data_IF_545392582522
#
_entry.id   IF_545392582522
#
_cell.length_a   1.000
_cell.length_b   1.000
_cell.length_c   1.000
_cell.angle_alpha   90.00
_cell.angle_beta   90.00
_cell.angle_gamma   90.00
#
_symmetry.space_group_name_H-M   'P 1'
#
loop_
_entity.id
_entity.type
_entity.pdbx_description
1 polymer ?
#
# COMPACT_ATOMS: atom_id res chain seq x y z
N UNK A 1 -13.33 -1.10 9.40
CA UNK A 1 -11.97 -1.22 9.08
C UNK A 1 -11.49 -0.21 7.60
N UNK A 2 -10.28 -0.36 8.03
CA UNK A 2 -9.76 0.06 6.44
C UNK A 2 -9.83 -0.32 5.04
N UNK A 3 -9.99 -0.08 3.89
CA UNK A 3 -10.29 -0.34 2.93
C UNK A 3 -8.63 -0.59 2.12
N UNK A 4 -8.05 -1.36 1.27
CA UNK A 4 -7.17 -1.46 0.72
C UNK A 4 -7.21 -1.59 -0.75
N UNK A 5 -6.82 -1.00 -1.66
CA UNK A 5 -7.04 -1.22 -3.02
C UNK A 5 -5.69 -0.85 -3.73
N UNK A 6 -5.37 -1.78 -5.04
CA UNK A 6 -3.75 -2.14 -5.48
C UNK A 6 -4.56 -1.88 -6.77
N UNK A 7 -3.71 -0.77 -7.69
CA UNK A 7 -4.20 -0.46 -8.73
C UNK A 7 -3.99 -1.46 -9.70
N UNK A 8 -4.90 -1.98 -11.30
CA UNK A 8 -4.43 -3.00 -12.07
C UNK A 8 -3.06 -2.84 -12.72
N UNK A 9 -2.64 -1.99 -12.97
CA UNK A 9 -1.04 -2.18 -13.01
C UNK A 9 -0.06 -3.29 -12.31
N UNK A 10 -0.30 -3.08 -10.98
CA UNK A 10 0.36 -3.69 -9.62
C UNK A 10 -0.49 -5.29 -9.93
N UNK A 11 -1.79 -5.36 -10.04
CA UNK A 11 -1.95 -6.48 -10.39
C UNK A 11 -1.86 -7.75 -11.31
N UNK A 12 -1.01 -7.13 -12.35
CA UNK A 12 -0.46 -7.91 -13.65
C UNK A 12 0.34 -9.07 -13.22
N UNK A 13 1.03 -8.83 -12.12
CA UNK A 13 1.36 -10.27 -12.03
C UNK A 13 1.38 -10.74 -10.27
N UNK A 14 0.97 -10.39 -9.60
CA UNK A 14 0.13 -10.86 -8.45
C UNK A 14 -1.43 -10.05 -8.43
N UNK A 15 -2.43 -11.19 -8.53
CA UNK A 15 -3.57 -10.71 -8.39
C UNK A 15 -3.88 -10.59 -6.93
N UNK A 16 -4.61 -9.59 -5.97
CA UNK A 16 -4.65 -9.31 -4.95
C UNK A 16 -5.95 -8.39 -5.05
N UNK A 17 -6.99 -9.13 -3.93
CA UNK A 17 -8.51 -8.67 -4.41
C UNK A 17 -8.61 -7.55 -3.34
N UNK A 18 -9.24 -6.63 -3.65
CA UNK A 18 -9.43 -5.46 -2.64
C UNK A 18 -9.83 -6.25 -1.10
N UNK A 19 -9.64 -5.55 0.20
CA UNK A 19 -9.81 -6.18 1.34
C UNK A 19 -9.68 -5.22 2.54
N UNK A 20 -10.84 -5.72 3.38
CA UNK A 20 -11.26 -4.88 4.64
C UNK A 20 -10.04 -5.21 5.28
N UNK A 21 -9.11 -4.73 6.14
CA UNK A 21 -8.23 -4.75 7.29
C UNK A 21 -8.34 -3.53 8.78
N UNK A 22 -8.11 -4.43 9.48
CA UNK A 22 -7.81 -3.67 10.73
C UNK A 22 -6.68 -3.42 11.36
N UNK A 23 -6.56 -1.89 10.65
CA UNK A 23 -5.19 -1.57 10.73
C UNK A 23 -5.48 0.29 11.75
N UNK A 24 -4.41 0.48 11.87
CA UNK A 24 -4.11 1.84 12.85
C UNK A 24 -3.25 2.98 11.99
N UNK A 25 -2.48 2.52 10.74
CA UNK A 25 -1.14 2.68 9.99
C UNK A 25 -1.20 1.93 8.51
N UNK A 26 -0.59 2.67 7.75
CA UNK A 26 -0.32 1.92 6.33
C UNK A 26 0.47 1.13 6.36
N UNK A 27 1.42 1.10 7.23
CA UNK A 27 2.54 -0.22 7.27
C UNK A 27 1.71 -1.43 7.84
N UNK A 28 0.96 -1.25 9.02
CA UNK A 28 -0.35 -2.35 9.29
C UNK A 28 -0.66 -2.84 8.50
N UNK A 29 -1.56 -2.56 7.56
CA UNK A 29 -2.63 -2.48 6.78
C UNK A 29 -1.63 -3.16 5.62
N UNK A 30 -0.78 -3.33 4.59
CA UNK A 30 0.11 -3.34 4.05
C UNK A 30 0.79 -4.78 4.50
N UNK A 31 1.16 -5.08 5.84
CA UNK A 31 1.68 -6.22 6.49
C UNK A 31 0.81 -7.25 7.12
N UNK A 32 -0.51 -6.82 7.23
CA UNK A 32 -1.70 -7.84 6.61
C UNK A 32 -1.71 -8.52 5.68
N UNK A 33 -1.73 -7.77 4.73
CA UNK A 33 -1.62 -8.03 3.20
C UNK A 33 -1.05 -9.16 2.69
N UNK A 34 0.66 -8.61 3.10
CA UNK A 34 1.90 -9.35 2.95
C UNK A 34 2.02 -10.38 3.05
N UNK A 35 1.23 -10.38 4.56
CA UNK A 35 1.27 -12.06 5.48
C UNK A 35 0.50 -13.13 4.47
N UNK A 36 -0.69 -12.80 3.76
CA UNK A 36 -1.53 -13.82 2.93
C UNK A 36 -0.49 -13.74 1.75
N UNK A 37 0.15 -13.02 1.14
CA UNK A 37 0.90 -12.82 -0.19
C UNK A 37 1.97 -12.45 -0.25
N UNK A 38 3.33 -12.91 0.45
CA UNK A 38 4.79 -12.67 1.04
C UNK A 38 5.07 -12.20 -0.41
N UNK A 39 5.34 -12.55 -1.35
CA UNK A 39 6.18 -12.12 -3.05
C UNK A 39 5.63 -10.47 -3.23
N UNK A 40 4.54 -9.98 -2.52
CA UNK A 40 3.80 -8.61 -2.88
C UNK A 40 4.72 -7.52 -2.36
N UNK A 41 5.25 -8.12 -0.77
CA UNK A 41 6.28 -7.36 -0.27
C UNK A 41 7.24 -6.81 -0.82
N UNK A 42 8.19 -7.82 -1.69
CA UNK A 42 9.18 -7.15 -1.93
C UNK A 42 8.87 -6.24 -3.53
N UNK A 43 7.64 -6.63 -3.82
CA UNK A 43 7.39 -5.66 -5.22
C UNK A 43 6.71 -4.12 -4.77
N UNK A 44 6.45 -4.41 -3.80
CA UNK A 44 5.59 -2.64 -3.10
C UNK A 44 7.19 -1.55 -2.11
N UNK A 45 7.86 -2.49 -1.31
CA UNK A 45 8.67 -2.38 -0.26
C UNK A 45 10.00 -2.47 -0.89
N UNK A 46 11.06 -1.61 -0.74
CA UNK A 46 12.58 -1.72 -1.24
C UNK A 46 12.98 -2.70 0.02
N UNK A 47 14.15 -2.71 0.07
CA UNK A 47 15.36 -3.63 1.02
C UNK A 47 15.09 -3.32 2.49
N UNK A 48 14.96 -2.10 2.20
CA UNK A 48 14.75 -1.03 3.62
C UNK A 48 13.42 -0.95 4.50
N UNK A 49 12.35 -1.46 3.44
CA UNK A 49 10.82 -1.40 3.92
C UNK A 49 10.12 -0.73 3.91
N UNK A 50 11.32 0.36 3.25
CA UNK A 50 10.49 1.93 2.37
C UNK A 50 9.85 1.89 1.19
N UNK A 51 8.72 2.26 0.95
CA UNK A 51 7.72 1.96 -0.44
C UNK A 51 8.92 2.91 -1.51
N UNK A 52 8.82 1.73 -2.71
CA UNK A 52 9.70 1.74 -3.86
C UNK A 52 9.54 3.53 -4.63
N UNK A 53 10.37 3.72 -5.48
CA UNK A 53 10.01 5.03 -6.10
C UNK A 53 9.06 5.10 -6.90
N UNK A 54 8.99 3.83 -7.71
CA UNK A 54 7.70 3.99 -8.28
C UNK A 54 6.06 3.71 -8.55
N UNK A 55 6.25 3.68 -6.74
CA UNK A 55 4.99 3.59 -6.30
C UNK A 55 4.66 4.26 -5.52
N UNK A 56 3.22 4.65 -5.41
CA UNK A 56 2.54 6.04 -4.64
C UNK A 56 1.08 5.37 -3.80
N UNK A 57 1.29 5.86 -2.53
CA UNK A 57 0.39 4.86 -1.90
C UNK A 57 -0.43 6.13 -1.32
N UNK A 58 -1.97 6.17 -2.00
CA UNK A 58 -3.21 7.64 -1.10
C UNK A 58 -3.89 6.81 -0.05
N UNK A 59 -4.13 7.80 1.42
CA UNK A 59 -5.02 7.54 2.34
C UNK A 59 -6.01 8.78 1.88
N UNK A 60 -7.70 8.24 2.07
CA UNK A 60 -8.35 8.86 1.70
C UNK A 60 -7.69 10.27 0.74
N UNK A 61 -7.23 9.97 -0.25
CA UNK A 61 -7.49 10.68 -1.49
C UNK A 61 -5.94 11.71 -1.18
N UNK A 62 -5.12 11.50 -0.42
CA UNK A 62 -4.08 12.30 -0.21
C UNK A 62 -2.53 11.09 -0.19
N UNK A 63 -1.64 11.39 -0.66
CA UNK A 63 -0.30 11.01 -0.71
C UNK A 63 0.20 10.91 0.91
N UNK A 64 0.79 9.54 0.66
CA UNK A 64 0.96 9.34 2.60
C UNK A 64 2.14 10.22 2.32
N UNK A 65 2.76 10.95 3.52
CA UNK A 65 3.85 11.61 4.32
C UNK A 65 5.15 10.81 4.42
N UNK A 66 5.08 9.81 5.17
CA UNK A 66 6.14 8.90 5.15
C UNK A 66 6.26 7.98 4.49
N UNK A 67 7.22 7.78 3.55
CA UNK A 67 7.09 6.84 2.22
C UNK A 67 8.38 6.12 2.97
N UNK A 68 8.83 5.70 4.07
CA UNK A 68 10.54 5.15 4.66
C UNK A 68 9.25 4.15 5.39
N UNK A 69 8.53 4.73 6.43
CA UNK A 69 7.84 3.64 7.31
C UNK A 69 6.81 3.39 7.00
N UNK A 70 6.10 4.44 5.84
CA UNK A 70 4.77 4.43 6.13
C UNK A 70 4.11 3.97 7.27
N UNK A 71 4.48 5.17 8.30
CA UNK A 71 3.77 5.30 9.66
C UNK A 71 2.14 6.11 9.58
N UNK A 72 1.96 6.98 8.60
CA UNK A 72 0.91 7.25 8.09
C UNK A 72 -0.74 6.86 8.75
N UNK A 73 -1.49 7.40 9.80
CA UNK A 73 -2.19 7.01 10.23
C UNK A 73 -3.64 6.71 9.51
N UNK A 74 -4.27 5.51 10.13
CA UNK A 74 -5.63 5.18 8.64
C UNK A 74 -6.28 4.94 9.78
N UNK A 75 -7.63 5.96 9.48
CA UNK A 75 -9.06 5.43 10.31
C UNK A 75 -9.92 4.45 9.74
N UNK A 76 -10.70 3.62 10.68
CA UNK A 76 -11.55 2.66 10.53
C UNK A 76 -12.34 2.82 8.94
N UNK A 77 -12.66 3.67 8.59
CA UNK A 77 -13.11 3.67 7.17
C UNK A 77 -12.14 4.45 5.73
N UNK A 78 -10.95 4.66 6.60
CA UNK A 78 -9.79 5.20 5.74
C UNK A 78 -9.94 4.09 4.09
N UNK A 79 -9.46 4.72 3.18
CA UNK A 79 -9.69 3.98 1.72
C UNK A 79 -8.04 4.01 1.57
N UNK A 80 -6.92 3.46 1.22
CA UNK A 80 -5.58 2.95 1.35
C UNK A 80 -5.42 2.36 -0.11
N UNK A 81 -4.88 3.36 -1.25
CA UNK A 81 -4.94 2.98 -2.87
C UNK A 81 -3.37 2.70 -2.97
N UNK A 82 -3.17 1.85 -3.14
CA UNK A 82 -1.33 1.40 -3.84
C UNK A 82 -1.35 1.58 -5.61
N UNK A 83 -0.93 2.88 -6.25
CA UNK A 83 -1.19 2.60 -7.34
C UNK A 83 0.49 3.26 -7.85
N UNK A 84 0.90 2.84 -9.13
CA UNK A 84 2.01 3.41 -9.68
C UNK A 84 2.16 4.49 -10.12
N UNK A 85 3.15 5.02 -9.66
CA UNK A 85 3.18 6.93 -9.88
C UNK A 85 3.28 6.76 -11.48
N UNK A 86 2.93 7.90 -11.89
CA UNK A 86 3.34 8.36 -13.15
C UNK A 86 4.56 8.83 -12.95
N UNK A 87 5.43 8.19 -13.52
CA UNK A 87 6.88 8.62 -13.71
C UNK A 87 6.94 9.57 -14.73
N UNK A 88 6.47 10.72 -14.04
CA UNK A 88 6.93 12.43 -14.46
C UNK A 88 8.06 12.74 -14.44
N UNK A 89 9.14 11.44 -14.53
CA UNK A 89 10.78 12.19 -14.00
C UNK A 89 10.76 11.01 -12.86
#
# INVERSE_FOLDING_TARGET
>A
MAHLFFAPSIQRHIVIPECEIAAKSVDEALAAVFAGEPRLRGYILDDQGALRRHLAVFVDGRPVRDRRRLSDEVGETSRIYVVQALSGG
#
